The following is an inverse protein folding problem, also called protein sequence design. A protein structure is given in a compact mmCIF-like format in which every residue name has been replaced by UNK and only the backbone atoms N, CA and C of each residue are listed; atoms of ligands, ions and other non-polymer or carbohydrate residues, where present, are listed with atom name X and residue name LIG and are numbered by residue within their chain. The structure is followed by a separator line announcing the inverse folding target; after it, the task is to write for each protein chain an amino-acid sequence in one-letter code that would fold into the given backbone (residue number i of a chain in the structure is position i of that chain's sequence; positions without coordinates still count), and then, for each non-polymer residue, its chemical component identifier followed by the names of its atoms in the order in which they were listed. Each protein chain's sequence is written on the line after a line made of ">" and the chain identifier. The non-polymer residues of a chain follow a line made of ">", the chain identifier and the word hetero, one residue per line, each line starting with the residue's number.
data_IF_808462935560
#
_entry.id   IF_808462935560
#
_cell.length_a   1.000
_cell.length_b   1.000
_cell.length_c   1.000
_cell.angle_alpha   90.00
_cell.angle_beta   90.00
_cell.angle_gamma   90.00
#
_symmetry.space_group_name_H-M   'P 1'
#
loop_
_entity.id
_entity.type
_entity.pdbx_description
1 polymer ?
#
# COMPACT_ATOMS: atom_id res chain seq x y z
N UNK A 1 4.25 21.59 -46.02
CA UNK A 1 3.53 22.10 -44.53
C UNK A 1 3.23 20.55 -44.02
N UNK A 2 4.31 19.69 -43.66
CA UNK A 2 4.07 18.54 -42.84
C UNK A 2 4.80 17.94 -41.75
N UNK A 3 5.49 19.05 -40.80
CA UNK A 3 5.83 18.96 -39.89
C UNK A 3 5.48 19.22 -38.41
N UNK A 4 4.68 19.44 -38.27
CA UNK A 4 4.10 20.52 -37.25
C UNK A 4 2.95 19.55 -36.33
N UNK A 5 2.70 18.70 -37.06
CA UNK A 5 1.37 17.33 -36.46
C UNK A 5 2.30 16.13 -35.30
N UNK A 6 3.27 15.48 -36.03
CA UNK A 6 3.79 14.66 -35.49
C UNK A 6 4.63 15.26 -34.02
N UNK A 7 5.11 16.54 -33.76
CA UNK A 7 5.27 16.94 -33.09
C UNK A 7 4.38 17.38 -31.83
N UNK A 8 3.54 17.43 -32.19
CA UNK A 8 2.57 18.13 -31.40
C UNK A 8 1.56 16.62 -30.77
N UNK A 9 1.67 15.36 -31.18
CA UNK A 9 1.38 14.12 -31.04
C UNK A 9 2.15 13.53 -29.87
N UNK A 10 3.49 13.01 -30.46
CA UNK A 10 4.31 13.33 -29.79
C UNK A 10 4.14 13.80 -28.07
N UNK A 11 4.14 15.06 -28.34
CA UNK A 11 4.58 15.57 -27.00
C UNK A 11 2.76 15.02 -26.25
N UNK A 12 1.91 15.14 -26.90
CA UNK A 12 0.74 14.72 -26.13
C UNK A 12 0.60 13.11 -25.22
N UNK A 13 1.36 12.46 -26.46
CA UNK A 13 1.45 10.70 -26.17
C UNK A 13 2.34 10.86 -24.92
N UNK A 14 3.28 11.70 -24.36
CA UNK A 14 4.56 11.50 -23.93
C UNK A 14 4.19 12.32 -22.38
N UNK A 15 3.12 13.44 -22.70
CA UNK A 15 2.45 14.04 -21.41
C UNK A 15 1.01 13.00 -21.02
N UNK A 16 0.63 12.32 -21.77
CA UNK A 16 -0.36 11.49 -21.47
C UNK A 16 0.42 9.86 -20.27
N UNK A 17 1.40 9.82 -20.88
CA UNK A 17 2.52 8.63 -20.48
C UNK A 17 2.95 8.73 -18.94
N UNK A 18 2.90 9.73 -18.81
CA UNK A 18 3.90 11.25 -17.89
C UNK A 18 2.77 11.19 -16.47
N UNK A 19 1.28 10.98 -17.09
CA UNK A 19 0.51 11.62 -16.34
C UNK A 19 -0.61 9.95 -15.89
N UNK A 20 -0.34 9.36 -16.56
CA UNK A 20 -1.03 7.87 -16.58
C UNK A 20 -0.02 7.25 -15.44
N UNK A 21 1.69 7.15 -15.73
CA UNK A 21 2.34 6.83 -14.55
C UNK A 21 2.17 7.22 -13.45
N UNK A 22 2.10 8.31 -13.20
CA UNK A 22 1.92 9.26 -11.98
C UNK A 22 0.50 8.61 -11.58
N UNK A 23 -0.45 8.60 -12.06
CA UNK A 23 -1.90 7.97 -10.97
C UNK A 23 -1.85 6.70 -11.12
N UNK A 24 -1.24 6.10 -11.70
CA UNK A 24 -0.96 4.80 -11.21
C UNK A 24 -0.21 4.47 -10.00
N UNK A 25 1.09 4.84 -10.13
CA UNK A 25 1.74 5.40 -8.89
C UNK A 25 1.07 5.68 -7.89
N UNK A 26 0.46 6.67 -7.76
CA UNK A 26 -0.39 7.49 -6.52
C UNK A 26 -1.35 6.48 -6.32
N UNK A 27 -2.08 5.77 -7.15
CA UNK A 27 -3.13 5.03 -6.71
C UNK A 27 -2.67 3.74 -6.35
N UNK A 28 -1.53 3.17 -6.37
CA UNK A 28 -0.63 2.13 -5.41
C UNK A 28 -0.36 2.64 -4.29
N UNK A 29 0.39 4.05 -4.23
CA UNK A 29 1.00 4.60 -2.86
C UNK A 29 -0.44 4.73 -1.75
N UNK A 30 -1.74 4.97 -2.56
CA UNK A 30 -2.92 5.04 -1.33
C UNK A 30 -3.34 3.49 -0.94
N UNK A 31 -3.27 2.86 -2.31
CA UNK A 31 -3.40 0.96 -1.09
C UNK A 31 -2.37 0.71 -0.26
N UNK A 32 -0.67 1.25 -0.38
CA UNK A 32 -0.02 0.91 0.48
C UNK A 32 -0.26 1.55 1.52
N UNK A 33 -0.65 2.99 1.60
CA UNK A 33 -1.15 4.03 2.95
C UNK A 33 -2.41 3.21 3.55
N UNK A 34 -3.47 3.01 2.95
CA UNK A 34 -4.72 2.27 3.42
C UNK A 34 -4.28 0.90 4.18
N UNK A 35 -3.27 0.37 3.94
CA UNK A 35 -3.02 -1.24 4.47
C UNK A 35 -2.61 -0.99 5.86
N UNK A 36 -1.50 0.42 5.66
CA UNK A 36 -0.77 0.49 6.72
C UNK A 36 -2.13 0.90 8.25
N UNK A 37 -2.48 2.22 7.79
CA UNK A 37 -3.46 2.56 8.24
C UNK A 37 -4.58 1.47 9.24
N UNK A 38 -4.74 0.40 8.30
CA UNK A 38 -5.87 -0.65 7.89
C UNK A 38 -5.19 -1.23 9.86
N UNK A 39 -3.29 -1.96 9.30
CA UNK A 39 -2.92 -2.38 10.69
C UNK A 39 -2.62 -1.40 12.06
N UNK A 40 -2.94 -0.15 11.90
CA UNK A 40 -2.41 0.57 13.21
C UNK A 40 -3.65 0.80 13.93
N UNK A 41 -4.86 0.73 13.12
CA UNK A 41 -6.09 0.54 13.75
C UNK A 41 -6.69 -0.28 14.26
N UNK A 42 -5.98 -1.80 13.74
CA UNK A 42 -6.36 -3.14 14.15
C UNK A 42 -5.78 -3.30 15.60
N UNK A 43 -4.44 -2.48 16.09
CA UNK A 43 -3.61 -2.78 16.89
C UNK A 43 -4.30 -1.83 17.62
N UNK A 44 -4.65 -1.09 17.45
CA UNK A 44 -5.46 0.37 18.73
C UNK A 44 -6.90 -0.31 19.25
N UNK A 45 -7.61 -1.62 18.11
CA UNK A 45 -8.92 -2.09 18.33
C UNK A 45 -8.46 -2.96 19.44
N UNK A 46 -7.41 -3.81 19.23
CA UNK A 46 -6.61 -5.12 20.32
C UNK A 46 -6.24 -4.26 21.42
N UNK A 47 -5.62 -3.21 21.82
CA UNK A 47 -5.29 -3.36 22.83
C UNK A 47 -6.14 -2.02 23.41
N UNK A 48 -6.96 -1.59 23.06
CA UNK A 48 -8.02 -0.76 23.98
C UNK A 48 -9.42 -2.45 24.47
N UNK A 49 -9.38 -3.18 23.33
CA UNK A 49 -10.05 -4.71 23.91
C UNK A 49 -9.63 -5.21 24.94
N UNK A 50 -8.52 -5.66 25.07
CA UNK A 50 -7.77 -5.82 25.95
C UNK A 50 -7.50 -5.22 27.62
N UNK A 51 -7.77 -3.98 27.52
CA UNK A 51 -7.71 -3.05 28.34
C UNK A 51 -9.07 -2.85 29.09
N UNK A 52 -10.45 -3.22 28.63
CA UNK A 52 -11.42 -3.80 28.40
C UNK A 52 -12.11 -4.63 29.21
N UNK A 53 -11.25 -5.88 28.64
CA UNK A 53 -11.36 -7.55 28.81
C UNK A 53 -10.53 -7.29 30.63
N UNK A 54 -9.19 -6.63 30.71
CA UNK A 54 -8.73 -6.60 32.00
C UNK A 54 -9.58 -5.84 33.21
N UNK A 55 -10.08 -4.53 32.79
CA UNK A 55 -11.06 -4.14 33.86
C UNK A 55 -12.43 -4.63 34.17
N UNK A 56 -13.10 -5.89 33.18
CA UNK A 56 -14.22 -6.40 33.39
C UNK A 56 -13.73 -7.88 34.33
N UNK A 57 -12.36 -7.96 34.13
CA UNK A 57 -12.04 -9.28 35.26
C UNK A 57 -12.14 -10.32 34.49
N UNK A 58 -11.95 -10.12 33.24
CA UNK A 58 -11.95 -11.75 32.35
C UNK A 58 -10.60 -11.90 31.66
N UNK A 59 -10.90 -13.16 31.52
CA UNK A 59 -9.29 -13.83 31.15
C UNK A 59 -8.85 -13.39 29.54
N UNK A 60 -7.94 -12.93 29.66
CA UNK A 60 -7.21 -12.19 28.88
C UNK A 60 -7.18 -12.82 27.35
N UNK A 61 -8.27 -12.70 26.02
CA UNK A 61 -8.62 -13.04 24.66
C UNK A 61 -6.85 -12.92 24.04
N UNK A 62 -6.38 -13.51 23.21
CA UNK A 62 -5.33 -13.77 22.31
C UNK A 62 -6.76 -12.56 20.76
N UNK A 63 -6.04 -11.64 20.93
CA UNK A 63 -6.20 -11.05 19.70
C UNK A 63 -5.01 -11.01 18.46
N UNK A 64 -5.66 -11.80 17.35
CA UNK A 64 -4.80 -11.98 16.15
C UNK A 64 -5.33 -10.96 14.80
N UNK A 65 -4.85 -10.41 14.51
CA UNK A 65 -5.02 -9.49 13.32
C UNK A 65 -4.29 -9.91 12.49
N UNK A 66 -5.09 -10.20 10.99
CA UNK A 66 -4.70 -10.78 9.66
C UNK A 66 -4.75 -9.75 8.55
N UNK A 67 -3.38 -9.44 7.61
CA UNK A 67 -3.71 -8.66 6.77
C UNK A 67 -3.46 -9.62 5.58
N UNK A 68 -3.54 -8.73 4.37
CA UNK A 68 -3.59 -9.11 2.85
C UNK A 68 -2.46 -9.22 2.36
N UNK A 69 -0.93 -9.54 2.94
CA UNK A 69 0.35 -9.78 2.86
C UNK A 69 0.35 -9.63 0.79
N UNK A 70 -0.34 -10.90 0.32
CA UNK A 70 -0.25 -10.78 -1.04
C UNK A 70 -0.74 -9.80 -1.50
N UNK A 71 -1.95 -8.96 -1.23
CA UNK A 71 -1.89 -7.63 -1.82
C UNK A 71 -0.97 -7.08 -1.65
N UNK A 72 -0.52 -6.60 -0.58
CA UNK A 72 0.70 -5.58 0.06
C UNK A 72 1.89 -5.52 -1.11
N UNK A 73 2.38 -6.86 -1.25
CA UNK A 73 3.20 -7.37 -2.29
C UNK A 73 3.28 -6.86 -3.45
N UNK A 74 2.20 -7.41 -3.66
CA UNK A 74 1.50 -6.68 -5.50
C UNK A 74 1.11 -5.44 -5.78
N UNK A 75 1.07 -4.36 -4.27
CA UNK A 75 1.26 -2.93 -4.81
C UNK A 75 2.76 -2.12 -4.33
N UNK A 76 3.93 -3.32 -3.78
CA UNK A 76 5.27 -2.99 -3.39
C UNK A 76 6.10 -3.55 -4.76
N UNK A 77 5.91 -4.54 -5.23
CA UNK A 77 6.49 -5.11 -6.81
C UNK A 77 5.78 -4.03 -8.02
N UNK A 78 4.92 -3.32 -8.15
CA UNK A 78 4.26 -2.47 -9.02
C UNK A 78 4.77 -0.98 -8.88
N UNK A 79 5.35 -0.74 -7.35
CA UNK A 79 5.70 0.37 -7.18
C UNK A 79 7.54 0.41 -7.76
N UNK A 80 7.96 -0.71 -8.04
CA UNK A 80 8.96 -1.02 -8.56
C UNK A 80 10.71 -0.41 -8.13
N UNK A 81 10.15 0.02 -6.71
CA UNK A 81 11.78 0.03 -5.66
C UNK A 81 12.48 -1.04 -5.49
N UNK A 82 13.58 -0.88 -5.38
CA UNK A 82 14.42 -2.31 -5.35
C UNK A 82 14.62 -2.45 -3.76
N UNK A 83 14.20 -1.55 -3.22
CA UNK A 83 14.72 -1.64 -1.53
C UNK A 83 13.00 -1.81 -1.36
N UNK A 84 12.27 -1.62 -1.69
CA UNK A 84 10.98 -2.36 -1.19
C UNK A 84 10.26 -4.15 -1.86
N UNK A 85 11.20 -4.31 -2.62
CA UNK A 85 11.42 -5.67 -2.58
C UNK A 85 12.23 -6.69 -1.64
N UNK A 86 13.40 -6.06 -0.78
CA UNK A 86 14.02 -6.59 0.03
C UNK A 86 13.16 -6.32 1.77
N UNK A 87 12.40 -5.01 1.48
CA UNK A 87 11.11 -5.10 2.60
C UNK A 87 10.12 -6.30 2.92
N UNK A 88 9.68 -6.58 1.49
CA UNK A 88 8.89 -7.55 1.43
C UNK A 88 9.32 -9.43 2.22
N UNK A 89 10.57 -9.73 1.70
CA UNK A 89 11.38 -10.83 1.95
C UNK A 89 11.53 -10.56 3.40
N UNK A 90 11.62 -9.78 3.73
CA UNK A 90 12.18 -9.46 5.34
C UNK A 90 10.75 -9.75 6.23
N UNK A 91 9.78 -9.10 5.63
CA UNK A 91 8.01 -9.47 6.36
C UNK A 91 7.54 -10.78 6.14
N UNK A 92 7.90 -11.61 4.81
CA UNK A 92 7.27 -12.75 4.74
C UNK A 92 8.26 -13.89 4.88
N UNK A 93 9.22 -13.43 5.62
CA UNK A 93 10.72 -14.20 6.59
C UNK A 93 10.38 -14.09 7.99
N UNK A 94 9.49 -13.36 8.53
CA UNK A 94 9.11 -13.28 9.87
C UNK A 94 8.41 -14.13 10.12
#
# INVERSE_FOLDING_TARGET
>A
MLANKDMQELGKFTISRNVSKRVIRSSLILKVYRMITSIDIGIMISTTLKRIIKELGMPLIEIIIYIDSYSLYKCLVKLSTTKEKRLIINIISL
#
